data_IF_552955341189
#
_entry.id   IF_552955341189
#
_cell.length_a   1.000
_cell.length_b   1.000
_cell.length_c   1.000
_cell.angle_alpha   90.00
_cell.angle_beta   90.00
_cell.angle_gamma   90.00
#
_symmetry.space_group_name_H-M   'P 1'
#
loop_
_entity.id
_entity.type
_entity.pdbx_description
1 polymer ?
#
# COMPACT_ATOMS: atom_id res chain seq x y z
N UNK A 1 -39.87 -45.22 -3.84
CA UNK A 1 -38.62 -45.51 -2.83
C UNK A 1 -37.78 -45.32 -3.54
N UNK A 2 -37.17 -45.39 -5.11
CA UNK A 2 -35.93 -44.90 -5.70
C UNK A 2 -35.17 -43.35 -5.73
N UNK A 3 -36.53 -42.82 -5.44
CA UNK A 3 -36.20 -41.10 -5.41
C UNK A 3 -36.15 -40.36 -4.06
N UNK A 4 -36.62 -40.83 -3.18
CA UNK A 4 -36.07 -40.85 -1.61
C UNK A 4 -34.34 -40.84 -1.51
N UNK A 5 -34.35 -42.21 -2.23
CA UNK A 5 -33.30 -42.71 -1.76
C UNK A 5 -32.16 -41.74 -2.24
N UNK A 6 -32.17 -41.37 -3.39
CA UNK A 6 -31.42 -39.89 -4.37
C UNK A 6 -31.43 -38.63 -3.52
N UNK A 7 -32.76 -38.76 -2.98
CA UNK A 7 -32.65 -36.95 -2.45
C UNK A 7 -31.99 -37.20 -1.04
N UNK A 8 -31.65 -38.43 -0.23
CA UNK A 8 -30.91 -38.73 1.07
C UNK A 8 -29.78 -38.67 0.70
N UNK A 9 -29.26 -39.46 -0.64
CA UNK A 9 -27.88 -39.58 -0.93
C UNK A 9 -27.51 -38.30 -1.13
N UNK A 10 -27.96 -37.24 -2.16
CA UNK A 10 -27.73 -35.80 -2.11
C UNK A 10 -27.28 -34.74 -1.15
N UNK A 11 -28.74 -34.85 0.13
CA UNK A 11 -28.54 -34.59 1.41
C UNK A 11 -26.90 -34.42 2.19
N UNK A 12 -27.15 -36.28 1.64
CA UNK A 12 -25.66 -36.45 2.91
C UNK A 12 -24.54 -35.56 2.14
N UNK A 13 -24.07 -35.94 0.61
CA UNK A 13 -23.06 -35.57 -0.07
C UNK A 13 -22.90 -33.90 0.04
N UNK A 14 -24.09 -33.17 0.12
CA UNK A 14 -24.28 -31.87 0.46
C UNK A 14 -23.38 -31.28 2.06
N UNK A 15 -24.41 -32.31 2.53
CA UNK A 15 -23.93 -32.17 4.32
C UNK A 15 -22.08 -32.46 4.34
N UNK A 16 -21.90 -33.64 3.72
CA UNK A 16 -20.49 -33.53 3.80
C UNK A 16 -18.84 -32.04 3.47
N UNK A 17 -19.73 -31.77 1.86
CA UNK A 17 -19.35 -30.86 1.33
C UNK A 17 -19.13 -29.54 1.99
N UNK A 18 -20.09 -29.20 2.92
CA UNK A 18 -20.26 -28.22 3.72
C UNK A 18 -19.81 -28.21 5.05
N UNK A 19 -19.67 -29.24 5.58
CA UNK A 19 -18.91 -29.60 6.61
C UNK A 19 -17.70 -29.43 6.54
N UNK A 20 -16.93 -29.88 5.18
CA UNK A 20 -15.80 -30.11 4.64
C UNK A 20 -15.59 -28.64 4.39
N UNK A 21 -16.03 -27.76 3.97
CA UNK A 21 -15.67 -25.74 3.53
C UNK A 21 -15.99 -25.58 5.02
N UNK A 22 -16.84 -25.80 6.05
CA UNK A 22 -16.63 -24.96 6.94
C UNK A 22 -15.55 -25.10 8.17
N UNK A 23 -14.76 -26.50 7.84
CA UNK A 23 -13.57 -26.87 8.88
C UNK A 23 -12.84 -25.75 8.04
N UNK A 24 -12.67 -26.10 6.69
CA UNK A 24 -11.63 -24.78 6.08
C UNK A 24 -11.20 -23.89 6.72
N UNK A 25 -12.50 -23.16 6.85
CA UNK A 25 -12.96 -22.02 7.04
C UNK A 25 -12.62 -21.70 8.19
N UNK A 26 -12.92 -22.40 9.17
CA UNK A 26 -12.42 -22.76 10.86
C UNK A 26 -10.65 -22.75 10.71
N UNK A 27 -10.19 -23.68 10.31
CA UNK A 27 -9.12 -23.76 10.20
C UNK A 27 -8.02 -22.42 10.14
N UNK A 28 -8.26 -21.68 8.42
CA UNK A 28 -8.15 -20.62 7.81
C UNK A 28 -8.09 -19.68 8.99
N UNK A 29 -9.32 -19.37 9.81
CA UNK A 29 -9.29 -18.16 10.52
C UNK A 29 -8.43 -18.29 12.39
N UNK A 30 -8.72 -19.94 12.66
CA UNK A 30 -7.85 -20.43 13.15
C UNK A 30 -5.97 -19.92 13.04
N UNK A 31 -5.83 -20.50 11.56
CA UNK A 31 -4.48 -20.08 10.84
C UNK A 31 -4.22 -18.31 10.74
N UNK A 32 -4.95 -17.69 10.88
CA UNK A 32 -4.94 -16.07 10.68
C UNK A 32 -4.69 -15.87 12.34
N UNK A 33 -5.40 -16.43 12.71
CA UNK A 33 -4.84 -15.77 14.25
C UNK A 33 -3.96 -16.51 15.71
N UNK A 34 -3.35 -17.28 14.56
CA UNK A 34 -2.45 -17.72 15.27
C UNK A 34 -0.67 -17.26 14.42
N UNK A 35 -0.87 -16.84 13.55
CA UNK A 35 0.06 -16.15 12.26
C UNK A 35 0.12 -14.55 13.07
N UNK A 36 -1.45 -14.06 13.31
CA UNK A 36 -1.31 -12.63 14.27
C UNK A 36 -0.87 -12.21 15.60
N UNK A 37 -1.53 -13.20 16.64
CA UNK A 37 -0.80 -14.16 17.94
C UNK A 37 0.48 -14.41 18.02
N UNK A 38 1.49 -14.84 16.71
CA UNK A 38 2.63 -14.94 16.78
C UNK A 38 3.59 -16.09 16.99
N UNK A 39 2.01 -17.17 17.37
CA UNK A 39 2.21 -18.39 18.15
C UNK A 39 2.68 -19.29 16.80
N UNK A 40 2.00 -19.24 15.97
CA UNK A 40 2.59 -20.13 14.39
C UNK A 40 3.91 -19.56 14.08
N UNK A 41 5.23 -20.36 14.68
CA UNK A 41 6.38 -20.14 14.46
C UNK A 41 6.85 -20.19 12.46
N UNK A 42 6.00 -20.96 12.02
CA UNK A 42 6.07 -21.09 10.34
C UNK A 42 6.49 -19.83 10.06
N UNK A 43 5.98 -18.30 10.08
CA UNK A 43 6.29 -17.43 9.55
C UNK A 43 7.14 -16.40 10.61
N UNK A 44 7.52 -16.82 11.23
CA UNK A 44 8.72 -15.88 12.00
C UNK A 44 10.19 -15.92 11.54
N UNK A 45 10.41 -16.21 10.40
CA UNK A 45 11.02 -15.51 9.27
C UNK A 45 10.56 -14.55 8.37
N UNK A 46 9.52 -14.66 8.31
CA UNK A 46 9.21 -12.95 7.56
C UNK A 46 10.04 -11.81 8.66
N UNK A 47 11.02 -11.62 8.30
CA UNK A 47 11.94 -10.75 9.11
C UNK A 47 11.24 -8.91 9.32
N UNK A 48 9.97 -9.01 9.40
CA UNK A 48 8.94 -7.71 9.18
C UNK A 48 9.36 -6.75 9.97
N UNK A 49 9.95 -6.89 11.11
CA UNK A 49 10.67 -5.77 11.56
C UNK A 49 12.18 -4.89 11.19
N UNK A 50 12.28 -5.79 10.15
CA UNK A 50 13.32 -4.70 8.44
C UNK A 50 12.45 -4.17 8.26
N UNK A 51 11.09 -4.22 7.50
CA UNK A 51 10.38 -3.41 6.40
C UNK A 51 9.82 -2.72 7.22
N UNK A 52 10.33 -1.26 6.98
CA UNK A 52 9.77 0.02 7.31
C UNK A 52 8.62 0.04 6.35
N UNK A 53 8.74 0.42 5.47
CA UNK A 53 7.60 0.62 4.59
C UNK A 53 7.21 0.12 2.90
N UNK A 54 6.33 -0.70 2.95
CA UNK A 54 5.63 -1.66 1.79
C UNK A 54 4.36 -0.53 1.17
N UNK A 55 5.15 -1.06 0.28
CA UNK A 55 3.87 -0.78 -1.64
C UNK A 55 3.49 -1.59 -1.95
N UNK A 56 2.08 -1.23 -2.29
CA UNK A 56 1.75 -2.12 -2.99
C UNK A 56 1.04 -1.90 -4.01
N UNK A 57 1.01 -2.23 -5.06
CA UNK A 57 0.67 -1.76 -6.82
C UNK A 57 -0.41 -2.43 -7.11
N UNK A 58 -1.90 -2.12 -7.38
CA UNK A 58 -2.74 -2.99 -7.50
C UNK A 58 -3.35 -1.93 -8.77
N UNK A 59 -4.08 -3.28 -9.62
CA UNK A 59 -4.29 -2.82 -11.16
C UNK A 59 -5.42 -2.24 -11.06
N UNK A 60 -6.36 -1.23 -11.40
CA UNK A 60 -7.38 -0.36 -11.07
C UNK A 60 -8.58 -1.20 -11.57
N UNK A 61 -8.65 -2.35 -12.15
CA UNK A 61 -9.88 -2.81 -11.86
C UNK A 61 -10.47 -3.84 -10.84
N UNK A 62 -9.02 -4.19 -10.29
CA UNK A 62 -9.26 -4.80 -8.59
C UNK A 62 -8.81 -3.79 -7.71
N UNK A 63 -8.71 -2.53 -8.03
CA UNK A 63 -8.46 -1.59 -7.11
C UNK A 63 -10.49 -0.98 -6.33
N UNK A 64 -11.33 -1.67 -7.15
CA UNK A 64 -12.81 -1.26 -7.07
C UNK A 64 -13.25 -2.58 -5.96
N UNK A 65 -12.79 -3.39 -5.98
CA UNK A 65 -12.70 -4.25 -4.78
C UNK A 65 -12.22 -3.73 -3.33
N UNK A 66 -12.75 -3.18 -2.90
CA UNK A 66 -12.44 -1.95 -1.68
C UNK A 66 -12.66 -3.08 -0.27
N UNK A 67 -13.40 -3.85 -0.28
CA UNK A 67 -13.63 -5.04 0.72
C UNK A 67 -12.74 -6.14 0.54
N UNK A 68 -11.43 -6.67 -0.30
CA UNK A 68 -10.46 -7.39 -0.07
C UNK A 68 -9.53 -6.04 -0.02
N UNK A 69 -9.30 -4.91 -0.10
CA UNK A 69 -8.45 -4.24 -0.11
C UNK A 69 -8.39 -4.15 1.91
N UNK A 70 -9.55 -3.78 2.14
CA UNK A 70 -9.42 -3.91 3.62
C UNK A 70 -9.43 -4.86 4.39
N UNK A 71 -9.51 -6.05 3.76
CA UNK A 71 -9.31 -7.15 4.17
C UNK A 71 -7.54 -7.76 4.13
N UNK A 72 -6.63 -7.29 3.03
CA UNK A 72 -5.36 -7.14 2.89
C UNK A 72 -5.11 -6.33 4.01
N UNK A 73 -5.00 -5.49 4.42
CA UNK A 73 -4.52 -4.33 4.99
C UNK A 73 -4.88 -4.88 6.37
N UNK A 74 -5.91 -5.76 6.86
CA UNK A 74 -6.19 -6.30 8.35
C UNK A 74 -5.24 -7.36 8.73
N UNK A 75 -4.51 -7.95 6.96
CA UNK A 75 -3.37 -9.14 7.48
C UNK A 75 -2.64 -8.26 7.64
N UNK A 76 -1.98 -7.72 7.10
CA UNK A 76 -0.75 -6.79 7.19
C UNK A 76 -0.46 -6.30 8.75
N UNK A 77 -1.85 -5.24 8.98
CA UNK A 77 -1.40 -4.69 10.52
C UNK A 77 -1.74 -5.73 11.54
N UNK A 78 -1.96 -7.16 11.42
CA UNK A 78 -2.15 -8.73 11.84
C UNK A 78 -0.40 -9.10 11.59
N UNK A 79 0.20 -8.76 10.53
CA UNK A 79 1.67 -9.60 10.73
C UNK A 79 2.30 -7.81 11.20
N UNK A 80 2.13 -6.78 11.64
CA UNK A 80 2.96 -5.92 12.54
C UNK A 80 3.57 -4.88 11.33
N UNK A 81 2.89 -5.08 9.60
CA UNK A 81 3.53 -3.96 8.96
C UNK A 81 3.02 -2.61 9.10
N UNK A 82 4.05 -1.73 9.92
CA UNK A 82 3.63 -0.26 10.37
C UNK A 82 3.29 0.57 8.89
N UNK A 83 4.12 0.96 8.17
CA UNK A 83 3.67 1.51 7.00
C UNK A 83 3.24 1.01 5.41
N UNK A 84 2.01 1.22 5.07
CA UNK A 84 1.50 0.88 3.58
C UNK A 84 1.18 1.83 2.58
N UNK A 85 1.70 1.94 1.34
CA UNK A 85 1.42 2.45 0.69
C UNK A 85 0.97 2.71 -0.55
N UNK A 86 -0.87 2.54 -0.88
CA UNK A 86 -1.58 1.72 -1.84
C UNK A 86 -1.29 2.39 -3.24
N UNK A 87 -1.40 1.78 -4.36
CA UNK A 87 -1.46 2.42 -5.10
C UNK A 87 -2.32 1.67 -6.64
N UNK A 88 -2.86 2.22 -7.17
CA UNK A 88 -4.06 2.10 -8.14
C UNK A 88 -3.47 3.51 -9.19
N UNK A 89 -3.37 2.98 -10.65
CA UNK A 89 -2.84 3.94 -11.85
C UNK A 89 -4.32 5.01 -12.03
N UNK A 90 -5.37 4.70 -11.90
CA UNK A 90 -6.56 5.31 -12.03
C UNK A 90 -7.06 6.39 -10.69
N UNK A 91 -6.44 5.74 -9.46
CA UNK A 91 -6.49 6.89 -8.22
C UNK A 91 -7.82 6.19 -7.79
N UNK A 92 -8.50 5.10 -8.02
CA UNK A 92 -9.76 4.75 -7.70
C UNK A 92 -9.36 4.95 -5.61
N UNK A 93 -8.24 4.16 -5.45
CA UNK A 93 -7.90 4.06 -4.33
C UNK A 93 -7.74 5.35 -3.35
N UNK A 94 -7.54 6.15 -4.16
CA UNK A 94 -7.66 7.53 -3.51
C UNK A 94 -8.62 8.59 -3.19
N UNK A 95 -9.47 7.66 -3.73
CA UNK A 95 -11.00 8.94 -4.54
C UNK A 95 -11.85 7.82 -3.23
N UNK A 96 -11.13 6.73 -2.88
CA UNK A 96 -11.62 5.59 -1.54
C UNK A 96 -11.63 5.90 -0.46
N UNK A 97 -10.60 6.79 -0.29
CA UNK A 97 -9.64 6.57 1.05
C UNK A 97 -10.22 6.96 1.96
N UNK A 98 -11.16 7.60 2.71
CA UNK A 98 -12.45 8.02 3.91
C UNK A 98 -12.72 6.39 4.39
N UNK A 99 -13.67 6.33 2.60
CA UNK A 99 -13.65 4.60 3.03
C UNK A 99 -13.05 3.52 3.43
N UNK A 100 -12.00 3.48 3.35
CA UNK A 100 -10.74 2.54 3.58
C UNK A 100 -10.38 2.98 5.09
N UNK A 101 -10.15 3.95 5.73
CA UNK A 101 -9.82 3.85 6.71
C UNK A 101 -10.82 4.23 7.96
N UNK A 102 -12.05 4.77 7.57
CA UNK A 102 -13.16 4.45 8.50
C UNK A 102 -13.59 3.02 9.09
N UNK A 103 -13.09 2.08 7.47
CA UNK A 103 -13.28 0.32 8.32
C UNK A 103 -12.39 -0.06 8.75
N UNK A 104 -11.22 0.38 9.10
CA UNK A 104 -9.76 0.08 9.55
C UNK A 104 -9.86 0.73 11.41
N UNK A 105 -9.83 -0.10 12.03
CA UNK A 105 -9.76 0.31 13.60
C UNK A 105 -8.32 1.00 13.99
N UNK A 106 -8.29 2.18 13.83
CA UNK A 106 -7.27 2.89 14.11
C UNK A 106 -6.39 3.42 13.20
N UNK A 107 -6.78 2.85 11.91
CA UNK A 107 -5.61 3.37 10.86
C UNK A 107 -5.28 5.18 10.64
N UNK A 108 -4.25 5.50 10.34
CA UNK A 108 -3.97 6.76 10.80
C UNK A 108 -3.48 6.87 9.33
N UNK A 109 -4.13 8.01 8.33
CA UNK A 109 -3.88 8.69 6.96
C UNK A 109 -2.05 9.07 7.16
N UNK A 110 -1.22 8.97 6.38
CA UNK A 110 0.18 9.32 6.77
C UNK A 110 0.58 10.50 6.32
N UNK A 111 -0.17 11.47 5.52
CA UNK A 111 0.06 12.84 5.62
C UNK A 111 -0.22 13.52 6.85
N UNK A 112 -1.30 12.93 7.15
CA UNK A 112 -1.83 13.58 9.18
C UNK A 112 -0.58 13.44 9.87
N UNK A 113 -0.48 11.96 9.70
CA UNK A 113 0.76 11.51 10.67
C UNK A 113 2.15 12.69 10.34
N UNK A 114 2.24 12.90 9.24
CA UNK A 114 3.71 13.86 9.09
C UNK A 114 3.76 15.34 9.37
N UNK A 115 2.53 15.67 9.23
CA UNK A 115 1.90 17.53 9.75
C UNK A 115 2.09 17.16 11.23
N UNK A 116 0.72 16.86 11.82
CA UNK A 116 0.75 17.45 13.16
C UNK A 116 1.88 16.55 14.16
N UNK A 117 3.25 16.05 13.91
CA UNK A 117 4.03 15.59 14.42
C UNK A 117 3.53 14.61 15.95
N UNK A 118 2.87 13.82 15.71
CA UNK A 118 1.72 12.91 16.30
C UNK A 118 3.32 12.04 16.15
N UNK A 119 3.71 11.57 17.81
CA UNK A 119 4.31 10.61 18.48
C UNK A 119 3.08 9.44 18.39
N UNK A 120 3.46 8.73 16.85
CA UNK A 120 2.70 7.66 16.62
C UNK A 120 3.28 6.83 17.91
N UNK A 121 2.49 6.10 18.57
CA UNK A 121 2.28 5.30 19.26
C UNK A 121 2.41 4.29 18.92
N UNK A 122 2.86 3.20 18.93
CA UNK A 122 4.18 2.52 17.66
C UNK A 122 2.55 1.62 17.44
N UNK A 123 1.76 1.71 17.81
CA UNK A 123 0.31 0.45 17.49
C UNK A 123 -0.42 0.65 16.84
N UNK A 124 -0.62 1.77 16.06
CA UNK A 124 -1.32 1.97 14.51
C UNK A 124 -0.79 1.95 13.14
N UNK A 125 -1.40 1.43 12.41
CA UNK A 125 -0.92 1.12 10.82
C UNK A 125 -1.24 2.72 10.16
N UNK A 126 0.10 2.84 9.31
CA UNK A 126 0.00 4.50 8.65
C UNK A 126 -0.78 4.11 7.11
N UNK A 127 -1.66 4.58 6.41
CA UNK A 127 -1.67 4.39 5.32
C UNK A 127 -1.37 5.21 4.08
N UNK A 128 -0.54 5.56 3.07
CA UNK A 128 -0.76 6.79 2.04
C UNK A 128 -1.37 6.14 0.80
N UNK A 129 -1.66 6.86 0.03
CA UNK A 129 -2.55 6.81 -1.26
C UNK A 129 -2.03 7.29 -2.21
N UNK A 130 -1.54 6.72 -3.21
CA UNK A 130 -0.93 7.23 -4.82
C UNK A 130 -1.37 6.59 -5.45
N UNK A 131 -1.34 7.61 -7.06
CA UNK A 131 -2.08 7.05 -8.33
C UNK A 131 -0.69 7.44 -9.29
N UNK A 132 -1.32 7.26 -10.57
CA UNK A 132 -0.53 7.54 -11.45
C UNK A 132 0.01 9.43 -11.93
N UNK A 133 -0.59 10.36 -10.92
CA UNK A 133 -0.88 11.42 -11.00
C UNK A 133 0.72 11.92 -10.12
N UNK A 134 1.19 11.23 -9.46
CA UNK A 134 1.98 11.11 -8.45
C UNK A 134 3.29 11.06 -8.85
N UNK A 135 3.45 10.65 -10.26
CA UNK A 135 4.65 9.93 -10.63
C UNK A 135 5.58 11.07 -11.58
N UNK A 136 5.20 10.71 -12.76
CA UNK A 136 5.66 11.12 -13.46
C UNK A 136 5.33 12.97 -13.95
N UNK A 137 4.15 13.18 -13.45
CA UNK A 137 3.38 14.41 -13.22
C UNK A 137 4.00 15.67 -12.21
N UNK A 138 4.02 14.49 -11.48
CA UNK A 138 4.64 15.45 -9.95
C UNK A 138 5.91 15.37 -10.00
N UNK A 139 6.60 15.05 -11.18
CA UNK A 139 7.89 15.17 -11.51
C UNK A 139 8.22 16.58 -12.11
N UNK A 140 7.23 16.03 -13.41
CA UNK A 140 7.17 17.78 -13.93
C UNK A 140 6.64 18.85 -12.95
N UNK A 141 6.16 19.18 -12.20
CA UNK A 141 5.89 20.34 -11.49
C UNK A 141 6.78 20.38 -10.45
N UNK A 142 7.85 19.22 -10.01
CA UNK A 142 8.33 19.57 -8.88
C UNK A 142 9.91 20.19 -9.79
N UNK A 143 10.06 19.94 -11.23
CA UNK A 143 10.86 20.35 -12.29
C UNK A 143 10.33 22.07 -12.38
N UNK A 144 9.12 22.58 -12.50
CA UNK A 144 8.94 23.71 -12.30
C UNK A 144 8.75 24.47 -11.27
N UNK A 145 8.81 23.82 -10.27
CA UNK A 145 8.96 24.75 -8.69
C UNK A 145 10.28 25.07 -8.50
N UNK A 146 11.41 24.21 -9.06
CA UNK A 146 12.80 24.26 -9.39
C UNK A 146 13.30 25.60 -9.90
N UNK A 147 12.64 25.47 -11.08
CA UNK A 147 12.62 26.48 -12.44
C UNK A 147 12.47 27.99 -11.95
N UNK A 148 10.73 27.80 -11.28
CA UNK A 148 10.97 28.87 -11.05
C UNK A 148 11.65 29.70 -9.63
N UNK A 149 12.08 28.94 -9.10
CA UNK A 149 13.14 29.02 -8.05
C UNK A 149 14.17 29.89 -8.21
N UNK A 150 14.95 28.77 -9.20
CA UNK A 150 15.92 29.64 -10.42
C UNK A 150 15.41 30.74 -10.96
N UNK A 151 14.66 30.61 -11.58
CA UNK A 151 14.79 32.37 -12.05
C UNK A 151 14.19 33.59 -11.42
N UNK A 152 13.66 33.78 -10.17
CA UNK A 152 13.56 34.41 -9.45
C UNK A 152 15.04 34.95 -8.56
N UNK A 153 15.65 33.88 -8.16
CA UNK A 153 17.36 33.93 -7.72
C UNK A 153 18.25 34.88 -8.79
N UNK A 154 17.83 34.75 -10.41
CA UNK A 154 19.02 35.08 -11.60
C UNK A 154 18.63 36.47 -11.27
N UNK A 155 18.42 37.52 -10.83
CA UNK A 155 18.11 38.85 -10.97
C UNK A 155 19.72 39.61 -10.48
N UNK A 156 20.07 38.77 -8.78
CA UNK A 156 20.82 39.05 -8.24
C UNK A 156 22.27 38.83 -8.37
N UNK A 157 22.78 37.85 -8.88
CA UNK A 157 24.17 36.79 -8.74
C UNK A 157 24.83 36.67 -10.44
N UNK A 158 25.62 37.74 -10.55
CA UNK A 158 26.57 37.70 -12.04
C UNK A 158 27.75 36.98 -11.98
N UNK A 159 28.21 35.87 -11.31
CA UNK A 159 29.05 35.10 -10.92
C UNK A 159 28.20 33.03 -11.03
N UNK A 160 27.91 33.31 -12.56
CA UNK A 160 26.89 32.09 -13.37
C UNK A 160 28.43 30.88 -13.26
N UNK A 161 28.48 30.12 -11.82
CA UNK A 161 28.94 28.57 -12.06
C UNK A 161 27.85 27.52 -12.39
N UNK A 162 27.44 26.47 -13.49
CA UNK A 162 26.45 26.04 -13.62
C UNK A 162 25.71 25.49 -12.24
N UNK A 163 24.86 26.10 -12.21
CA UNK A 163 23.84 25.91 -10.66
C UNK A 163 23.48 24.06 -11.34
N UNK A 164 23.73 23.29 -10.28
CA UNK A 164 23.75 21.83 -10.98
C UNK A 164 22.66 21.95 -9.49
N UNK A 165 21.76 20.94 -10.57
CA UNK A 165 20.24 20.47 -9.58
C UNK A 165 20.65 19.20 -8.71
N UNK A 166 20.28 19.52 -7.78
CA UNK A 166 20.80 18.23 -6.73
C UNK A 166 19.71 17.22 -6.09
N UNK A 167 19.90 15.86 -6.25
CA UNK A 167 19.09 15.05 -5.78
C UNK A 167 18.06 15.14 -4.62
N UNK A 168 18.80 15.80 -3.42
CA UNK A 168 18.00 16.95 -2.67
C UNK A 168 16.64 17.64 -2.93
N UNK A 169 17.43 18.30 -3.97
CA UNK A 169 16.42 19.67 -3.88
C UNK A 169 15.77 19.32 -5.33
N UNK A 170 15.74 18.34 -5.37
CA UNK A 170 14.42 17.73 -6.57
C UNK A 170 13.69 16.85 -5.52
N UNK A 171 14.01 16.46 -4.70
CA UNK A 171 13.27 15.64 -3.30
C UNK A 171 12.45 16.90 -2.50
N UNK A 172 12.92 17.89 -2.34
CA UNK A 172 12.00 18.88 -1.63
C UNK A 172 11.45 19.46 -2.37
N UNK A 173 11.41 19.60 -3.88
CA UNK A 173 10.52 20.44 -4.72
C UNK A 173 9.10 18.67 -4.67
N UNK A 174 9.69 17.85 -4.70
CA UNK A 174 8.49 16.59 -4.70
C UNK A 174 7.84 17.01 -3.49
N UNK A 175 8.37 17.16 -2.46
CA UNK A 175 7.94 17.18 -1.01
C UNK A 175 6.90 18.53 -1.59
N UNK A 176 7.12 19.62 -2.17
CA UNK A 176 6.33 20.35 -2.10
C UNK A 176 5.26 20.47 -2.73
N UNK A 177 5.20 19.83 -3.85
CA UNK A 177 4.16 19.21 -4.61
C UNK A 177 3.27 18.32 -3.94
N UNK A 178 3.64 17.54 -3.15
CA UNK A 178 2.68 16.71 -2.40
C UNK A 178 3.06 15.48 -3.05
N UNK A 179 3.92 14.94 -3.47
CA UNK A 179 4.66 13.49 -3.96
C UNK A 179 6.32 13.32 -3.08
N UNK A 180 6.66 13.99 -2.41
CA UNK A 180 7.55 13.64 -1.66
C UNK A 180 7.24 12.55 -0.55
N UNK A 181 6.49 11.20 -0.61
CA UNK A 181 6.12 10.52 0.17
C UNK A 181 7.79 9.36 -0.14
N UNK A 182 7.69 8.77 1.36
CA UNK A 182 9.26 7.97 1.72
C UNK A 182 9.31 6.97 0.44
N UNK A 183 10.82 6.48 0.65
CA UNK A 183 11.25 5.03 -0.15
C UNK A 183 10.34 3.95 0.03
N UNK A 184 9.45 2.92 -0.55
CA UNK A 184 9.69 1.37 -0.06
C UNK A 184 10.71 0.81 -0.11
N UNK A 185 10.66 -0.20 1.25
CA UNK A 185 11.69 -1.19 1.32
C UNK A 185 11.15 -2.45 0.04
N UNK A 186 9.82 -2.60 0.39
CA UNK A 186 9.27 -3.78 -0.59
C UNK A 186 8.38 -2.74 -1.47
N UNK A 187 8.19 -3.62 -2.62
CA UNK A 187 6.82 -3.31 -3.19
C UNK A 187 6.31 -4.54 -3.85
N UNK A 188 5.28 -4.87 -3.51
CA UNK A 188 4.16 -5.86 -4.23
C UNK A 188 3.22 -5.56 -5.53
N UNK A 189 3.75 -6.20 -6.65
CA UNK A 189 2.87 -5.92 -7.50
C UNK A 189 1.81 -7.30 -7.68
N UNK A 190 0.48 -6.71 -7.41
CA UNK A 190 -1.01 -7.26 -7.29
C UNK A 190 -1.37 -7.68 -9.01
N UNK A 191 -1.57 -8.20 -9.99
CA UNK A 191 -2.14 -8.51 -11.36
C UNK A 191 -1.57 -9.06 -12.42
N UNK A 192 -1.93 -9.28 -13.19
CA UNK A 192 -1.46 -10.18 -14.37
C UNK A 192 -0.50 -9.40 -15.24
N UNK A 193 -0.11 -7.96 -15.52
CA UNK A 193 0.79 -7.10 -15.36
C UNK A 193 1.98 -7.21 -14.94
N UNK A 194 3.24 -7.73 -15.42
CA UNK A 194 4.65 -7.66 -14.33
C UNK A 194 5.13 -6.58 -14.44
N UNK A 195 4.75 -5.24 -14.14
CA UNK A 195 4.97 -4.05 -14.12
C UNK A 195 4.59 -3.20 -13.55
N UNK A 196 5.18 -2.03 -12.54
CA UNK A 196 4.34 -0.80 -11.60
C UNK A 196 3.88 -0.36 -12.20
N UNK A 197 3.01 -0.26 -13.21
CA UNK A 197 2.07 0.48 -13.66
C UNK A 197 2.09 1.88 -13.99
N UNK A 198 3.71 2.76 -13.29
CA UNK A 198 3.96 3.70 -13.40
C UNK A 198 3.49 4.41 -11.65
N UNK A 199 3.73 3.45 -10.46
CA UNK A 199 3.93 4.01 -9.74
C UNK A 199 5.58 5.08 -9.44
N UNK A 200 5.59 5.75 -8.95
CA UNK A 200 6.34 7.20 -8.59
C UNK A 200 7.92 6.56 -8.75
N UNK A 201 8.48 6.84 -10.33
CA UNK A 201 10.12 6.02 -10.28
C UNK A 201 10.71 6.84 -9.88
N UNK A 202 10.76 8.02 -8.93
CA UNK A 202 11.65 8.70 -7.88
C UNK A 202 11.79 7.98 -6.74
N UNK A 203 10.77 6.81 -6.15
CA UNK A 203 10.71 6.40 -5.02
C UNK A 203 11.18 5.02 -5.00
N UNK A 204 11.63 4.22 -6.11
CA UNK A 204 11.89 2.88 -6.14
C UNK A 204 13.22 2.72 -6.35
N UNK A 205 14.33 3.54 -6.33
CA UNK A 205 16.01 2.98 -6.71
C UNK A 205 16.23 1.66 -5.81
N UNK A 206 15.91 2.01 -4.72
CA UNK A 206 16.37 1.06 -3.95
C UNK A 206 15.04 -0.01 -3.40
N UNK A 207 13.99 -0.21 -4.03
CA UNK A 207 13.30 -0.89 -3.30
C UNK A 207 12.87 -2.35 -3.82
N UNK A 208 12.80 -3.56 -3.32
CA UNK A 208 12.97 -4.84 -3.42
C UNK A 208 11.29 -5.01 -3.54
N UNK A 209 11.08 -5.61 -5.45
CA UNK A 209 10.27 -5.88 -5.92
C UNK A 209 9.92 -7.55 -6.08
N UNK A 210 8.24 -7.23 -5.72
CA UNK A 210 8.09 -9.04 -6.05
C UNK A 210 6.84 -8.98 -6.60
#
# INVERSE_FOLDING_TARGET
>A
IGNLLLLSLWHLVHSIISICNFTLDIANVLESYLISSGLLGRYKSLHIAKLRYLAIVIESEEAYQTSKIIELLQWLEAVGVKHVCLYDKEGILKKSKDFILENLDGAIWFQDAHENNVLLDQQHMTLEFVSFSDGKEAVAKAANVLFMKYSKSGVTDQNQKEKIFTESQMSEALKTVGSGGPEPDLLLVYGPARCHLGFPAWRIKYTEIV
#
